data_IF_045715864240
#
_entry.id   IF_045715864240
#
_cell.length_a   1.000
_cell.length_b   1.000
_cell.length_c   1.000
_cell.angle_alpha   90.00
_cell.angle_beta   90.00
_cell.angle_gamma   90.00
#
_symmetry.space_group_name_H-M   'P 1'
#
loop_
_entity.id
_entity.type
_entity.pdbx_description
1 polymer ?
#
# COMPACT_ATOMS: atom_id res chain seq x y z
N UNK A 1 16.83 -3.12 0.54
CA UNK A 1 18.06 -2.91 -0.34
C UNK A 1 18.09 -3.23 -1.78
N UNK A 2 17.81 -2.45 -3.18
CA UNK A 2 17.74 -3.16 -3.88
C UNK A 2 19.06 -2.46 -5.08
N UNK A 3 19.72 -3.11 -5.28
CA UNK A 3 20.92 -2.94 -5.79
C UNK A 3 21.15 -3.18 -7.73
N UNK A 4 21.45 -2.13 -8.49
CA UNK A 4 21.94 -2.49 -9.40
C UNK A 4 22.97 -1.97 -10.28
N UNK A 5 23.77 -2.45 -11.21
CA UNK A 5 24.96 -2.48 -12.16
C UNK A 5 24.77 -2.47 -13.45
N UNK A 6 25.26 -1.51 -14.43
CA UNK A 6 25.20 -1.57 -15.89
C UNK A 6 25.95 -0.17 -16.24
N UNK A 7 26.03 -0.18 -17.59
CA UNK A 7 26.61 0.88 -18.21
C UNK A 7 25.81 2.18 -17.71
N UNK A 8 26.48 3.12 -17.41
CA UNK A 8 25.88 4.82 -17.19
C UNK A 8 25.48 4.89 -15.73
N UNK A 9 25.37 3.63 -14.79
CA UNK A 9 25.17 3.38 -13.50
C UNK A 9 25.93 4.10 -12.88
N UNK A 10 26.32 5.07 -12.00
CA UNK A 10 27.60 5.90 -11.14
C UNK A 10 27.81 4.57 -9.39
N UNK A 11 28.74 4.15 -9.95
CA UNK A 11 29.46 3.28 -8.87
C UNK A 11 29.44 3.94 -7.54
N UNK A 12 28.82 3.36 -6.49
CA UNK A 12 28.55 3.41 -5.14
C UNK A 12 27.95 4.42 -5.04
N UNK A 13 26.74 4.80 -6.00
CA UNK A 13 25.81 6.14 -6.20
C UNK A 13 24.52 5.51 -5.02
N UNK A 14 24.00 6.65 -4.79
CA UNK A 14 22.55 5.70 -3.79
C UNK A 14 21.68 6.80 -4.62
N UNK A 15 20.54 6.27 -4.83
CA UNK A 15 19.06 7.04 -4.76
C UNK A 15 18.30 6.71 -3.70
N UNK A 16 17.49 7.81 -3.02
CA UNK A 16 16.72 7.68 -2.00
C UNK A 16 15.09 7.90 -2.50
N UNK A 17 15.02 7.16 -3.56
CA UNK A 17 13.38 7.25 -3.66
C UNK A 17 12.49 5.85 -3.42
N UNK A 18 11.06 5.98 -3.11
CA UNK A 18 10.21 4.95 -3.25
C UNK A 18 10.41 4.14 -4.59
N UNK A 19 10.89 2.42 -4.49
CA UNK A 19 10.58 1.88 -5.52
C UNK A 19 9.79 0.58 -4.98
N UNK A 20 9.16 0.21 -5.77
CA UNK A 20 8.56 -1.26 -5.46
C UNK A 20 9.23 -2.52 -6.52
N UNK A 21 8.78 -3.63 -6.15
CA UNK A 21 9.21 -4.71 -6.73
C UNK A 21 8.87 -4.45 -8.17
N UNK A 22 7.35 -4.33 -8.29
CA UNK A 22 7.10 -4.12 -10.39
C UNK A 22 7.32 -3.62 -10.77
N UNK A 23 8.17 -2.31 -10.33
CA UNK A 23 8.88 -1.02 -11.17
C UNK A 23 9.96 -2.27 -11.61
N UNK A 24 10.73 -3.05 -11.46
CA UNK A 24 11.62 -3.81 -11.79
C UNK A 24 11.68 -4.21 -13.37
N UNK A 25 9.97 -4.82 -13.97
CA UNK A 25 9.91 -5.10 -14.85
C UNK A 25 9.86 -4.06 -15.99
N UNK A 26 9.12 -3.16 -15.32
CA UNK A 26 8.96 -1.66 -15.85
C UNK A 26 10.47 -1.04 -16.39
N UNK A 27 11.41 -1.11 -15.61
CA UNK A 27 12.93 -1.21 -15.84
C UNK A 27 13.66 -1.93 -17.11
N UNK A 28 13.81 -2.98 -17.02
CA UNK A 28 14.19 -4.05 -17.84
C UNK A 28 13.11 -3.77 -19.16
N UNK A 29 12.17 -3.74 -19.22
CA UNK A 29 11.60 -3.76 -20.79
C UNK A 29 12.40 -2.25 -21.17
N UNK A 30 11.69 -1.28 -20.26
CA UNK A 30 12.66 0.18 -21.03
C UNK A 30 14.35 -0.36 -21.16
N UNK A 31 14.87 -0.63 -20.50
CA UNK A 31 16.42 -0.94 -20.88
C UNK A 31 16.73 -1.68 -22.57
N UNK A 32 15.99 -2.57 -22.87
CA UNK A 32 15.43 -3.87 -23.44
C UNK A 32 14.93 -2.88 -24.49
N UNK A 33 14.77 -1.29 -25.03
CA UNK A 33 13.59 -0.98 -25.82
C UNK A 33 12.65 -1.18 -26.39
N UNK A 34 11.99 -2.36 -24.57
CA UNK A 34 10.21 -2.60 -25.55
C UNK A 34 9.48 -1.67 -24.82
N UNK A 35 8.50 -1.09 -25.16
CA UNK A 35 7.36 -0.57 -25.40
C UNK A 35 6.19 -1.37 -24.67
N UNK A 36 6.01 -1.77 -23.28
CA UNK A 36 4.83 -2.20 -22.74
C UNK A 36 4.85 -1.52 -21.41
N UNK A 37 2.97 -1.47 -20.87
CA UNK A 37 2.58 -1.11 -20.24
C UNK A 37 2.83 -2.01 -18.87
N UNK A 38 3.25 -1.70 -17.97
CA UNK A 38 3.06 -2.62 -16.46
C UNK A 38 2.77 -1.71 -15.54
N UNK A 39 2.63 -2.41 -14.20
CA UNK A 39 1.85 -1.92 -12.75
C UNK A 39 2.88 -0.80 -12.22
N UNK A 40 4.37 -1.60 -12.65
CA UNK A 40 5.18 -0.32 -12.04
C UNK A 40 5.25 0.90 -12.99
N UNK A 41 6.68 1.44 -12.01
CA UNK A 41 6.98 3.05 -13.21
C UNK A 41 8.94 2.36 -13.52
N UNK A 42 9.17 3.18 -13.78
CA UNK A 42 10.82 2.98 -14.43
C UNK A 42 11.87 3.46 -13.27
N UNK A 43 12.37 2.90 -12.54
CA UNK A 43 13.15 3.14 -11.90
C UNK A 43 14.59 4.37 -11.87
N UNK A 44 14.37 4.93 -11.14
CA UNK A 44 15.24 6.12 -11.61
C UNK A 44 17.21 5.64 -12.13
N UNK A 45 17.58 5.41 -13.06
CA UNK A 45 18.86 5.28 -13.28
C UNK A 45 20.17 5.89 -12.56
N UNK A 46 19.57 7.41 -12.63
CA UNK A 46 20.02 8.49 -12.40
C UNK A 46 19.94 9.88 -11.35
N UNK A 47 20.71 10.63 -10.57
CA UNK A 47 20.59 11.25 -9.79
C UNK A 47 19.18 12.00 -10.43
N UNK A 48 19.29 12.30 -11.34
CA UNK A 48 19.11 13.61 -12.22
C UNK A 48 17.44 12.70 -12.81
N UNK A 49 16.82 12.00 -12.68
CA UNK A 49 16.23 11.03 -12.99
C UNK A 49 15.23 10.94 -11.61
N UNK A 50 15.86 11.40 -10.54
CA UNK A 50 15.32 11.65 -9.17
C UNK A 50 14.24 12.63 -9.52
N UNK A 51 12.84 12.44 -10.40
CA UNK A 51 12.10 13.83 -10.01
C UNK A 51 10.92 13.70 -9.30
N UNK A 52 10.52 15.32 -8.20
CA UNK A 52 9.70 15.78 -7.43
C UNK A 52 8.62 14.71 -8.04
N UNK A 53 8.12 14.19 -7.31
CA UNK A 53 6.35 13.37 -7.26
C UNK A 53 6.74 12.01 -8.43
N UNK A 54 7.81 11.49 -7.78
CA UNK A 54 7.57 10.11 -7.68
C UNK A 54 6.60 9.41 -6.78
N UNK A 55 6.00 7.67 -6.98
CA UNK A 55 5.35 7.20 -6.17
C UNK A 55 5.78 7.07 -4.38
N UNK A 56 5.15 8.28 -3.58
CA UNK A 56 5.13 8.19 -2.15
C UNK A 56 4.76 6.59 -1.33
N UNK A 57 4.24 5.43 -2.31
CA UNK A 57 3.36 4.40 -1.62
C UNK A 57 4.19 3.42 -2.22
N UNK A 58 3.94 1.77 -1.41
CA UNK A 58 3.95 0.57 -2.09
C UNK A 58 2.86 0.20 -1.55
N UNK A 59 1.94 -0.48 -2.58
CA UNK A 59 1.08 -1.71 -2.26
C UNK A 59 1.70 -2.94 -1.97
N UNK A 60 0.82 -3.51 -0.55
CA UNK A 60 0.98 -4.83 -0.49
C UNK A 60 0.20 -5.75 -0.23
N UNK A 61 0.33 -7.20 -0.35
CA UNK A 61 -0.96 -7.87 -1.28
C UNK A 61 -0.51 -9.71 -0.44
N UNK A 62 -1.21 -10.29 0.63
CA UNK A 62 -1.19 -11.36 1.09
C UNK A 62 -2.53 -11.71 1.12
N UNK A 63 -2.50 -12.71 0.65
CA UNK A 63 -3.47 -13.84 0.50
C UNK A 63 -2.83 -15.38 0.61
N UNK A 64 -3.55 -15.92 1.69
CA UNK A 64 -3.35 -17.33 2.22
C UNK A 64 -2.96 -17.51 3.52
N UNK A 65 -2.27 -18.82 4.07
CA UNK A 65 -2.19 -18.95 5.04
C UNK A 65 -0.59 -18.30 5.64
N UNK A 66 -0.39 -17.95 6.59
CA UNK A 66 1.22 -17.84 7.54
C UNK A 66 1.98 -18.89 7.84
N UNK A 67 2.90 -19.45 6.65
CA UNK A 67 3.89 -20.66 7.13
C UNK A 67 5.28 -20.14 7.37
N UNK A 68 5.30 -20.61 8.85
CA UNK A 68 6.53 -19.78 9.94
C UNK A 68 7.63 -20.78 8.82
N UNK A 69 8.36 -20.69 8.10
CA UNK A 69 9.33 -20.71 7.30
C UNK A 69 11.10 -21.23 8.28
N UNK A 70 11.40 -22.13 8.19
CA UNK A 70 12.93 -22.46 8.70
C UNK A 70 12.98 -23.41 9.80
N UNK A 71 13.84 -23.87 10.52
CA UNK A 71 14.23 -24.70 11.33
C UNK A 71 13.51 -24.86 12.67
N UNK A 72 12.77 -23.52 12.61
CA UNK A 72 11.71 -23.18 14.20
C UNK A 72 10.73 -22.72 13.64
N UNK A 73 10.57 -23.32 12.44
CA UNK A 73 9.04 -22.93 11.88
C UNK A 73 7.59 -23.85 12.37
N UNK A 74 8.10 -25.27 12.45
CA UNK A 74 6.76 -26.07 11.81
C UNK A 74 7.79 -26.95 14.03
N UNK A 75 7.64 -26.07 15.24
CA UNK A 75 8.50 -26.86 16.09
C UNK A 75 6.82 -26.69 17.04
N UNK A 76 6.20 -27.66 16.65
CA UNK A 76 5.53 -28.36 17.65
C UNK A 76 6.31 -29.72 17.47
N UNK A 77 6.91 -29.97 18.93
CA UNK A 77 7.85 -30.86 19.38
C UNK A 77 9.14 -30.79 18.99
N UNK A 78 10.47 -30.93 19.46
CA UNK A 78 11.56 -31.96 18.99
C UNK A 78 11.92 -32.62 18.05
N UNK A 79 11.09 -33.43 18.19
CA UNK A 79 10.66 -34.69 17.44
C UNK A 79 11.15 -35.06 15.76
N UNK A 80 9.86 -34.04 14.90
CA UNK A 80 9.44 -33.85 13.53
C UNK A 80 8.69 -34.81 13.95
N UNK A 81 8.30 -35.56 14.63
CA UNK A 81 7.34 -36.69 14.17
C UNK A 81 5.95 -37.07 14.51
N UNK A 82 5.44 -35.91 14.49
CA UNK A 82 4.25 -35.84 14.60
C UNK A 82 3.62 -35.88 12.46
N UNK A 83 4.33 -35.73 11.85
CA UNK A 83 3.74 -35.63 10.48
C UNK A 83 2.62 -34.70 10.50
N UNK A 84 1.83 -33.43 11.52
CA UNK A 84 0.84 -32.90 11.22
C UNK A 84 1.53 -31.26 11.23
N UNK A 85 0.82 -30.91 10.01
CA UNK A 85 1.35 -29.20 9.79
C UNK A 85 0.49 -28.57 11.05
N UNK A 86 0.73 -28.58 12.68
CA UNK A 86 0.50 -27.59 13.77
C UNK A 86 1.47 -26.66 13.26
N UNK A 87 0.68 -25.28 13.65
CA UNK A 87 1.38 -23.65 13.43
C UNK A 87 1.48 -23.21 12.40
N UNK A 88 0.80 -23.27 11.30
CA UNK A 88 0.08 -22.57 10.18
C UNK A 88 -0.88 -21.15 10.57
N UNK A 89 -0.51 -19.90 10.39
CA UNK A 89 -1.42 -18.55 10.97
C UNK A 89 -2.29 -18.62 9.60
N UNK A 90 -3.64 -18.86 10.05
CA UNK A 90 -5.08 -19.61 9.28
C UNK A 90 -5.71 -17.90 9.29
N UNK A 91 -6.11 -17.09 8.19
CA UNK A 91 -6.75 -16.06 8.23
C UNK A 91 -5.61 -15.01 7.59
N UNK A 92 -4.70 -15.06 7.56
CA UNK A 92 -3.43 -14.38 7.33
C UNK A 92 -4.19 -13.42 5.93
N UNK A 93 -4.62 -13.55 5.27
CA UNK A 93 -5.45 -12.19 4.49
C UNK A 93 -5.21 -11.11 4.88
N UNK A 94 -4.41 -10.08 3.95
CA UNK A 94 -4.95 -8.95 4.58
C UNK A 94 -4.10 -7.66 3.31
N UNK A 95 -4.48 -6.95 2.85
CA UNK A 95 -3.50 -5.81 2.29
C UNK A 95 -2.90 -4.27 2.64
N UNK A 96 -1.52 -4.23 2.68
CA UNK A 96 -0.77 -3.27 3.21
C UNK A 96 -0.62 -2.18 2.29
N UNK A 97 -0.51 -0.74 2.74
CA UNK A 97 -0.19 0.38 2.41
C UNK A 97 1.23 0.88 3.08
N UNK A 98 2.24 0.83 2.74
CA UNK A 98 3.23 1.65 2.96
C UNK A 98 3.64 2.79 2.13
N UNK A 99 3.61 3.77 3.23
CA UNK A 99 3.81 5.54 2.78
C UNK A 99 4.93 5.92 3.16
N UNK A 100 5.72 6.66 2.47
CA UNK A 100 7.00 6.89 3.08
C UNK A 100 7.74 8.32 1.79
N UNK A 101 7.53 9.38 2.65
CA UNK A 101 8.11 10.89 2.27
C UNK A 101 9.06 11.24 3.29
N UNK A 102 9.50 12.59 2.92
CA UNK A 102 10.44 13.04 3.79
C UNK A 102 9.57 13.47 5.00
N UNK A 103 8.31 13.83 4.95
CA UNK A 103 7.76 14.00 6.16
C UNK A 103 6.83 13.03 7.18
N UNK A 104 6.96 12.26 6.44
CA UNK A 104 6.05 10.75 7.05
C UNK A 104 6.70 9.52 6.53
N UNK A 105 6.42 8.50 7.85
CA UNK A 105 6.85 7.16 7.33
C UNK A 105 5.79 6.11 7.51
N UNK A 106 4.91 5.12 7.13
CA UNK A 106 3.58 4.79 7.77
C UNK A 106 3.69 3.45 7.24
N UNK A 107 3.25 2.30 7.53
CA UNK A 107 3.10 1.12 7.74
C UNK A 107 0.93 1.49 8.20
N UNK A 108 0.16 0.52 7.06
CA UNK A 108 -1.04 0.77 7.29
C UNK A 108 -1.90 -0.63 6.76
N UNK A 109 -2.32 -1.42 7.59
CA UNK A 109 -3.11 -2.74 6.98
C UNK A 109 -4.54 -2.63 7.11
N UNK A 110 -5.19 -3.56 6.66
CA UNK A 110 -6.49 -3.77 6.85
C UNK A 110 -6.40 -5.55 6.70
N UNK A 111 -6.62 -6.46 7.78
CA UNK A 111 -7.20 -7.82 7.96
C UNK A 111 -8.45 -8.10 7.42
N UNK A 112 -8.23 -9.48 6.66
CA UNK A 112 -9.66 -10.04 6.09
C UNK A 112 -10.31 -10.28 7.85
N UNK A 113 -10.12 -10.52 8.83
CA UNK A 113 -10.80 -10.31 9.86
C UNK A 113 -11.48 -9.23 10.48
N UNK A 114 -10.97 -8.40 9.99
CA UNK A 114 -11.56 -6.57 9.77
C UNK A 114 -10.58 -5.87 10.74
N UNK A 115 -9.66 -6.40 11.55
CA UNK A 115 -8.71 -5.31 12.29
C UNK A 115 -7.88 -4.57 11.02
N UNK A 116 -7.34 -3.54 11.83
CA UNK A 116 -6.57 -2.25 11.11
C UNK A 116 -5.59 -2.00 11.80
N UNK A 117 -4.25 -1.93 11.33
CA UNK A 117 -3.15 -1.40 11.84
C UNK A 117 -2.62 -0.48 11.56
N UNK A 118 -2.25 0.66 11.71
CA UNK A 118 -1.49 1.81 11.62
C UNK A 118 -0.11 2.14 12.36
N UNK A 119 1.07 2.12 12.08
CA UNK A 119 2.13 2.34 12.60
C UNK A 119 3.27 3.03 12.18
N UNK A 120 3.64 4.29 12.36
CA UNK A 120 4.70 5.69 12.24
C UNK A 120 6.27 4.85 12.10
N UNK A 121 6.60 4.14 11.89
CA UNK A 121 7.81 3.92 11.62
C UNK A 121 8.88 4.99 11.79
N UNK A 122 8.82 6.48 11.51
CA UNK A 122 9.66 7.53 12.05
C UNK A 122 9.79 7.09 13.80
N UNK A 123 8.38 6.76 14.82
CA UNK A 123 9.30 6.69 16.10
C UNK A 123 9.01 5.50 16.81
N UNK A 124 8.11 4.16 15.64
CA UNK A 124 8.12 3.19 15.99
C UNK A 124 8.93 2.27 14.75
N UNK A 125 10.16 2.16 14.72
CA UNK A 125 10.77 1.53 13.26
C UNK A 125 10.18 -0.40 13.23
N UNK A 126 10.26 -0.38 14.57
CA UNK A 126 9.66 -2.09 14.80
C UNK A 126 8.60 -2.41 14.94
N UNK A 127 7.64 -1.05 14.55
CA UNK A 127 6.30 -1.44 14.14
C UNK A 127 5.65 -2.40 15.53
N UNK A 128 6.19 -1.79 16.64
CA UNK A 128 5.61 -2.47 17.85
C UNK A 128 4.15 -1.72 18.63
N UNK A 129 3.52 -0.41 18.06
CA UNK A 129 2.47 0.61 18.44
C UNK A 129 1.49 0.80 17.44
N UNK A 130 0.69 -0.16 17.51
CA UNK A 130 -0.05 0.00 16.60
C UNK A 130 -1.22 1.86 17.27
N UNK A 131 -1.71 2.27 16.09
CA UNK A 131 -2.27 3.41 16.54
C UNK A 131 -3.34 3.55 16.56
N UNK A 132 -4.01 2.44 16.07
CA UNK A 132 -5.50 2.36 15.98
C UNK A 132 -6.02 1.06 16.78
N UNK A 133 -5.09 0.95 17.62
CA UNK A 133 -5.49 0.20 19.10
C UNK A 133 -6.29 0.71 20.29
N UNK A 134 -7.30 0.26 20.67
CA UNK A 134 -7.52 0.36 21.70
C UNK A 134 -6.79 -0.02 23.18
N UNK A 135 -5.48 -0.35 23.33
CA UNK A 135 -4.57 0.02 24.14
C UNK A 135 -4.44 1.17 24.73
N UNK A 136 -3.97 1.16 25.84
CA UNK A 136 -3.76 2.83 26.70
C UNK A 136 -2.52 3.72 26.13
N UNK A 137 -1.22 2.48 25.87
CA UNK A 137 -0.25 2.93 24.92
C UNK A 137 -0.30 3.67 24.07
N UNK A 138 -1.25 3.06 23.05
CA UNK A 138 -1.62 3.50 21.35
C UNK A 138 -2.62 4.50 21.70
N UNK A 139 -3.62 4.82 22.17
CA UNK A 139 -4.05 5.89 22.96
C UNK A 139 -3.55 7.29 22.95
N UNK A 140 -2.65 6.94 23.97
CA UNK A 140 -1.82 8.15 24.23
C UNK A 140 -0.74 8.65 23.50
N UNK A 141 -0.23 7.75 22.12
CA UNK A 141 0.91 7.93 21.19
C UNK A 141 -0.36 8.48 20.08
N UNK A 142 -1.68 7.66 19.58
CA UNK A 142 -2.39 8.25 18.54
C UNK A 142 -3.03 9.80 18.57
N UNK A 143 -2.98 10.27 20.27
CA UNK A 143 -3.88 11.42 20.01
C UNK A 143 -2.93 12.79 20.23
N UNK A 144 -1.54 12.19 19.74
CA UNK A 144 0.04 13.57 20.06
C UNK A 144 0.45 13.26 18.32
N UNK A 145 0.12 12.12 17.43
CA UNK A 145 0.25 11.41 16.26
C UNK A 145 -0.47 12.66 14.80
N UNK A 146 -0.09 13.74 14.89
CA UNK A 146 -0.33 14.31 13.13
C UNK A 146 0.48 14.31 12.23
N UNK A 147 -0.36 14.52 11.33
CA UNK A 147 0.82 14.81 10.00
C UNK A 147 -0.08 16.53 9.22
N UNK A 148 1.08 16.74 8.66
CA UNK A 148 0.46 18.39 8.33
C UNK A 148 -0.33 19.20 9.62
N UNK A 149 -0.58 18.96 10.56
CA UNK A 149 -1.73 18.96 11.16
C UNK A 149 -2.40 18.44 11.46
N UNK A 150 -2.79 16.97 10.91
CA UNK A 150 -4.28 16.86 10.73
C UNK A 150 -4.26 15.42 11.76
N UNK A 151 -5.19 15.34 12.26
CA UNK A 151 -5.45 14.17 13.38
C UNK A 151 -5.48 13.03 13.05
N UNK A 152 -5.28 12.16 13.63
CA UNK A 152 -5.19 10.84 13.01
C UNK A 152 -6.81 10.13 12.41
N UNK A 153 -7.94 10.45 12.47
CA UNK A 153 -9.05 9.95 12.02
C UNK A 153 -8.94 10.66 10.19
N UNK A 154 -8.40 12.01 10.47
CA UNK A 154 -8.20 12.42 8.44
C UNK A 154 -7.10 11.63 7.96
N UNK A 155 -6.37 11.59 8.61
CA UNK A 155 -5.09 10.81 7.56
C UNK A 155 -5.78 9.19 7.48
N UNK A 156 -5.92 8.95 8.67
CA UNK A 156 -6.75 7.24 8.09
C UNK A 156 -7.93 7.51 6.98
N UNK A 157 -8.95 8.51 7.03
CA UNK A 157 -9.19 8.47 5.81
C UNK A 157 -9.19 8.72 4.50
N UNK A 158 -8.14 9.22 4.51
CA UNK A 158 -7.08 9.02 3.02
C UNK A 158 -6.64 7.58 2.31
N UNK A 159 -6.21 7.22 3.61
CA UNK A 159 -5.17 5.84 3.51
C UNK A 159 -6.27 4.87 3.08
N UNK A 160 -7.20 4.88 4.01
CA UNK A 160 -8.68 3.76 3.62
C UNK A 160 -8.89 4.60 1.62
N UNK A 161 -9.06 5.54 1.37
CA UNK A 161 -9.14 5.94 -0.12
C UNK A 161 -8.45 5.35 -0.98
N UNK A 162 -7.39 5.57 -0.16
CA UNK A 162 -6.00 4.93 -1.11
C UNK A 162 -5.84 3.37 -1.31
N UNK A 163 -5.92 2.81 -0.11
CA UNK A 163 -6.15 0.85 -0.73
C UNK A 163 -7.18 0.64 -1.53
N UNK A 164 -8.32 1.31 -1.37
CA UNK A 164 -9.96 1.20 -1.76
C UNK A 164 -8.90 1.42 -3.78
N UNK A 165 -8.30 2.65 -3.91
CA UNK A 165 -7.99 3.31 -4.96
C UNK A 165 -6.53 1.97 -5.51
N UNK A 166 -6.28 0.78 -5.11
CA UNK A 166 -5.35 0.30 -5.30
C UNK A 166 -5.97 -1.06 -5.46
N UNK A 167 -6.59 -1.74 -4.31
CA UNK A 167 -7.06 -2.97 -4.12
C UNK A 167 -7.23 -3.99 -5.57
N UNK A 168 -7.38 -3.35 -6.93
CA UNK A 168 -6.89 -4.17 -7.68
C UNK A 168 -6.96 -3.47 -8.41
N UNK A 169 -6.06 -2.28 -8.80
CA UNK A 169 -5.59 -1.63 -9.47
C UNK A 169 -4.35 -2.18 -11.33
N UNK A 170 -4.64 -1.69 -12.24
CA UNK A 170 -3.82 -2.09 -13.44
C UNK A 170 -3.32 -0.92 -13.68
N UNK A 171 -2.20 -1.16 -14.18
CA UNK A 171 -0.98 -0.30 -14.91
C UNK A 171 -1.36 0.65 -13.91
N UNK A 172 -0.85 2.14 -14.97
CA UNK A 172 -0.74 3.16 -14.20
C UNK A 172 -1.76 3.45 -13.14
N UNK A 173 -2.62 3.23 -12.81
CA UNK A 173 -3.53 3.22 -11.45
C UNK A 173 -2.85 2.54 -10.43
N UNK A 174 -1.67 1.86 -10.72
CA UNK A 174 -1.25 0.99 -9.33
C UNK A 174 -0.08 2.34 -8.87
N UNK A 175 0.45 2.50 -9.98
CA UNK A 175 1.93 3.57 -9.43
C UNK A 175 1.19 4.93 -9.25
N UNK A 176 -0.37 5.38 -9.69
CA UNK A 176 -0.33 6.93 -9.90
C UNK A 176 -1.97 6.98 -8.88
N UNK A 177 -2.22 5.87 -7.91
CA UNK A 177 -3.50 6.04 -7.09
C UNK A 177 -4.65 7.00 -6.99
N UNK A 178 -3.87 7.99 -6.88
CA UNK A 178 -4.31 9.86 -6.21
C UNK A 178 -5.13 9.91 -7.78
N UNK A 179 -4.49 9.75 -8.81
CA UNK A 179 -5.09 9.93 -10.25
C UNK A 179 -6.49 9.01 -10.24
N UNK A 180 -6.59 8.28 -9.44
CA UNK A 180 -8.07 7.47 -9.82
C UNK A 180 -9.35 8.60 -8.57
N UNK A 181 -8.88 8.85 -7.79
CA UNK A 181 -9.34 10.18 -6.73
C UNK A 181 -9.46 11.25 -7.49
N UNK A 182 -8.63 12.05 -8.03
CA UNK A 182 -8.93 13.19 -8.65
C UNK A 182 -7.82 13.28 -10.20
N UNK A 183 -8.56 12.85 -11.22
CA UNK A 183 -8.23 12.90 -12.54
C UNK A 183 -7.78 13.97 -13.18
N UNK A 184 -7.69 15.11 -12.57
CA UNK A 184 -7.43 16.73 -13.05
C UNK A 184 -5.67 16.77 -12.20
N UNK A 185 -5.66 15.47 -11.94
CA UNK A 185 -3.76 15.56 -10.85
C UNK A 185 -3.67 16.66 -10.20
N UNK A 186 -4.93 17.40 -9.74
CA UNK A 186 -4.44 18.24 -8.57
C UNK A 186 -4.00 17.89 -7.41
N UNK A 187 -4.54 16.45 -6.95
CA UNK A 187 -3.66 15.55 -5.58
C UNK A 187 -2.87 14.33 -6.43
N UNK A 188 -1.96 14.07 -5.54
CA UNK A 188 -0.67 13.58 -6.28
C UNK A 188 0.12 12.91 -5.11
N UNK A 189 -0.39 13.51 -3.57
CA UNK A 189 0.20 13.05 -2.79
C UNK A 189 -0.47 12.90 -1.03
N UNK A 190 -0.24 12.34 -0.39
CA UNK A 190 -0.93 12.15 0.67
C UNK A 190 -0.71 13.53 1.28
N UNK A 191 0.24 14.58 1.43
CA UNK A 191 0.43 16.20 1.69
C UNK A 191 -0.62 16.75 1.20
N UNK A 192 -1.16 16.42 -0.10
CA UNK A 192 -1.89 17.60 -0.67
C UNK A 192 -3.10 17.14 -0.29
N UNK A 193 -3.56 15.98 -0.24
CA UNK A 193 -4.92 14.93 0.52
C UNK A 193 -5.11 15.13 1.47
N UNK A 194 -4.79 15.65 2.10
CA UNK A 194 -4.89 16.15 3.81
C UNK A 194 -5.13 17.20 3.89
N UNK A 195 -5.69 18.73 2.87
CA UNK A 195 -5.95 19.69 2.95
C UNK A 195 -7.81 19.29 3.25
N UNK A 196 -8.01 20.16 4.41
CA UNK A 196 -9.46 19.71 5.32
C UNK A 196 -10.59 20.41 4.07
N UNK A 197 -10.34 21.08 3.26
CA UNK A 197 -11.59 21.15 2.18
C UNK A 197 -12.00 20.11 1.76
N UNK A 198 -11.12 18.66 1.59
CA UNK A 198 -11.33 17.45 1.13
C UNK A 198 -11.63 16.25 2.35
N UNK A 199 -12.09 16.89 3.48
CA UNK A 199 -12.17 15.78 4.64
C UNK A 199 -13.12 15.02 4.52
N UNK A 200 -14.47 15.34 4.12
CA UNK A 200 -15.91 15.01 3.82
C UNK A 200 -15.77 13.93 2.60
N UNK A 201 -14.93 14.59 1.64
CA UNK A 201 -14.70 13.50 0.16
C UNK A 201 -14.11 12.26 0.34
N UNK A 202 -13.03 12.42 1.56
CA UNK A 202 -12.68 10.98 1.72
C UNK A 202 -13.08 10.11 3.04
N UNK A 203 -13.98 11.01 4.00
CA UNK A 203 -15.12 10.27 5.43
C UNK A 203 -15.77 9.23 4.19
N UNK A 204 -16.51 10.06 3.31
CA UNK A 204 -17.42 9.57 2.07
C UNK A 204 -17.34 8.35 1.81
N UNK A 205 -15.76 8.15 1.59
CA UNK A 205 -15.08 7.25 0.61
C UNK A 205 -15.46 5.26 0.73
N UNK A 206 -16.20 4.64 0.23
CA UNK A 206 -15.65 3.39 0.55
C UNK A 206 -14.94 2.52 0.95
N UNK A 207 -15.35 2.08 1.90
CA UNK A 207 -14.34 0.51 2.49
C UNK A 207 -13.52 -0.15 2.16
N UNK A 208 -12.45 -0.43 2.20
CA UNK A 208 -12.04 -1.79 1.92
C UNK A 208 -12.08 -3.14 3.92
N UNK A 209 -13.00 -4.01 2.73
CA UNK A 209 -13.27 -5.23 3.57
C UNK A 209 -13.07 -6.18 2.62
N UNK A 210 -12.98 -7.70 3.63
CA UNK A 210 -13.11 -9.11 2.94
C UNK A 210 -14.25 -9.72 3.49
N UNK A 211 -15.11 -10.31 2.35
CA UNK A 211 -16.51 -11.02 2.43
C UNK A 211 -16.04 -12.40 2.85
N UNK A 212 -14.65 -13.09 2.78
CA UNK A 212 -14.03 -14.21 3.18
C UNK A 212 -12.97 -14.05 3.15
N UNK A 213 -12.56 -15.42 3.97
CA UNK A 213 -10.81 -15.25 3.96
C UNK A 213 -10.50 -16.45 3.51
N UNK A 214 -10.03 -16.07 1.70
CA UNK A 214 -9.80 -16.76 0.74
C UNK A 214 -8.26 -16.81 1.02
N UNK A 215 -7.85 -17.79 0.21
CA UNK A 215 -6.56 -18.43 0.22
C UNK A 215 -5.62 -17.65 -0.70
N UNK A 216 -6.54 -16.83 -1.62
CA UNK A 216 -5.98 -16.40 -3.15
C UNK A 216 -6.81 -15.26 -3.59
N UNK A 217 -6.78 -14.50 -3.67
CA UNK A 217 -7.22 -13.13 -4.70
C UNK A 217 -8.42 -13.77 -5.71
N UNK A 218 -9.55 -13.35 -4.66
CA UNK A 218 -10.75 -13.78 -5.44
C UNK A 218 -11.56 -12.32 -5.20
N UNK A 219 -11.51 -11.68 -6.32
CA UNK A 219 -12.46 -10.64 -6.36
C UNK A 219 -14.03 -10.38 -5.78
N UNK A 220 -14.86 -11.30 -6.17
CA UNK A 220 -15.63 -11.52 -5.12
C UNK A 220 -15.94 -11.35 -4.14
N UNK A 221 -14.55 -11.66 -3.37
CA UNK A 221 -14.54 -11.71 -1.79
C UNK A 221 -13.88 -10.41 -1.11
N UNK A 222 -14.13 -9.58 -1.76
CA UNK A 222 -13.31 -8.23 -1.51
C UNK A 222 -14.43 -7.46 -2.01
N UNK A 223 -14.40 -6.20 -0.99
CA UNK A 223 -15.28 -4.91 -1.29
C UNK A 223 -15.24 -4.40 -2.96
N UNK A 224 -16.35 -4.60 -3.25
CA UNK A 224 -16.60 -4.43 -4.90
C UNK A 224 -16.90 -2.97 -5.18
N UNK A 225 -17.10 -2.10 -4.47
CA UNK A 225 -18.09 -0.76 -4.06
C UNK A 225 -16.58 0.01 -5.21
N UNK A 226 -17.08 0.77 -5.96
CA UNK A 226 -16.37 1.67 -6.81
C UNK A 226 -15.39 2.62 -5.77
N UNK A 227 -14.50 3.24 -6.01
CA UNK A 227 -14.44 5.07 -5.08
C UNK A 227 -15.13 5.91 -5.94
N UNK A 228 -15.30 6.89 -5.31
CA UNK A 228 -16.06 7.96 -5.69
C UNK A 228 -14.38 8.75 -5.73
N UNK A 229 -14.46 9.25 -7.50
CA UNK A 229 -13.77 10.52 -7.80
C UNK A 229 -14.28 11.68 -7.48
N UNK A 230 -13.42 12.97 -7.68
CA UNK A 230 -13.50 14.10 -7.22
C UNK A 230 -13.29 15.07 -8.85
N UNK A 231 -14.54 15.50 -9.35
CA UNK A 231 -14.12 16.09 -10.52
C UNK A 231 -14.63 17.46 -9.89
N UNK A 232 -14.27 18.68 -11.56
CA UNK A 232 -14.67 20.06 -10.71
C UNK A 232 -16.31 20.47 -11.11
N UNK A 233 -16.83 19.42 -11.36
CA UNK A 233 -18.11 19.78 -11.62
C UNK A 233 -19.45 18.59 -10.92
N UNK A 234 -18.76 18.31 -9.98
CA UNK A 234 -18.97 17.48 -8.63
C UNK A 234 -18.27 15.97 -8.92
N UNK A 235 -18.98 15.50 -7.18
CA UNK A 235 -18.63 13.66 -7.08
C UNK A 235 -19.09 12.98 -8.12
N UNK A 236 -18.30 12.20 -8.54
CA UNK A 236 -18.78 10.62 -10.02
C UNK A 236 -18.06 9.59 -9.11
N UNK A 237 -19.25 8.62 -9.44
CA UNK A 237 -18.35 7.35 -9.10
C UNK A 237 -17.50 6.80 -10.01
N UNK A 238 -16.45 6.15 -9.63
CA UNK A 238 -15.32 6.11 -10.85
C UNK A 238 -15.95 4.86 -11.33
N UNK A 239 -16.13 4.10 -12.72
CA UNK A 239 -16.67 3.08 -13.15
C UNK A 239 -15.68 1.89 -12.74
N UNK A 240 -16.00 1.26 -12.18
CA UNK A 240 -15.49 0.18 -12.03
C UNK A 240 -14.79 -0.91 -12.67
N UNK A 241 -13.51 -0.98 -13.21
CA UNK A 241 -13.04 -1.30 -14.61
C UNK A 241 -13.64 -3.36 -14.95
N UNK A 242 -14.08 -3.15 -15.85
CA UNK A 242 -14.68 -3.99 -16.62
C UNK A 242 -13.69 -5.53 -16.87
N UNK A 243 -13.49 -6.38 -16.41
CA UNK A 243 -12.20 -7.20 -16.04
C UNK A 243 -12.60 -8.24 -17.62
N UNK A 244 -13.66 -7.88 -18.03
CA UNK A 244 -13.73 -9.28 -19.11
C UNK A 244 -13.60 -10.30 -19.02
N UNK A 245 -14.92 -11.34 -19.22
CA UNK A 245 -14.79 -12.55 -19.30
C UNK A 245 -14.13 -12.80 -20.71
N UNK A 246 -13.20 -13.93 -19.88
CA UNK A 246 -12.15 -14.38 -21.55
C UNK A 246 -13.26 -15.87 -21.66
#
# INVERSE_FOLDING_TARGET
>A
MFVRRGPGVKEGGQIDVVTTHTDIASTILKLAGVSKQTDGEVMPLTESEQTDGRIEHAAIEYWGHGMPEGHYGFSSDENFEAGRISDYYVNNTYKGLRMASQDFNLYYSIWCTGERELYNLNDDPEQTINLLSGSYTAQLVAVQFTIANRPLHAIVNRLDALIMAMKACKGKACSRPWKELYPNGRISSLHAALDIKFDTFYADQPKMFFDSYEVAFIKEKESNEPINSCHESGLRKVEEFNYGAE
#
